data_IF_570260600064
#
_entry.id   IF_570260600064
#
_cell.length_a   1.000
_cell.length_b   1.000
_cell.length_c   1.000
_cell.angle_alpha   90.00
_cell.angle_beta   90.00
_cell.angle_gamma   90.00
#
_symmetry.space_group_name_H-M   'P 1'
#
loop_
_entity.id
_entity.type
_entity.pdbx_description
1 polymer ?
#
# COMPACT_ATOMS: atom_id res chain seq x y z
N UNK A 1 -42.27 41.46 -31.35
CA UNK A 1 -41.98 40.35 -30.19
C UNK A 1 -41.79 38.95 -31.13
N UNK A 2 -40.62 38.78 -30.43
CA UNK A 2 -40.41 37.22 -31.18
C UNK A 2 -41.70 36.17 -30.48
N UNK A 3 -42.26 35.22 -31.50
CA UNK A 3 -43.40 34.26 -31.08
C UNK A 3 -42.70 33.37 -29.92
N UNK A 4 -43.18 33.38 -28.93
CA UNK A 4 -42.65 32.13 -27.75
C UNK A 4 -42.52 31.05 -28.23
N UNK A 5 -42.97 30.54 -29.26
CA UNK A 5 -42.92 28.88 -29.79
C UNK A 5 -41.41 28.97 -30.35
N UNK A 6 -40.68 30.05 -30.96
CA UNK A 6 -39.90 30.22 -31.68
C UNK A 6 -38.40 30.50 -30.60
N UNK A 7 -38.86 30.83 -29.11
CA UNK A 7 -37.88 30.89 -27.86
C UNK A 7 -37.68 29.83 -27.18
N UNK A 8 -39.22 28.88 -27.42
CA UNK A 8 -38.90 27.15 -26.62
C UNK A 8 -38.67 26.34 -27.67
N UNK A 9 -38.58 26.34 -29.29
CA UNK A 9 -37.81 25.83 -29.73
C UNK A 9 -36.51 26.13 -29.80
N UNK A 10 -35.82 27.10 -29.73
CA UNK A 10 -34.27 27.76 -29.27
C UNK A 10 -33.66 27.11 -28.29
N UNK A 11 -34.48 27.07 -27.48
CA UNK A 11 -34.63 26.37 -25.84
C UNK A 11 -33.98 25.00 -26.02
N UNK A 12 -34.58 24.42 -27.15
CA UNK A 12 -35.12 22.67 -27.47
C UNK A 12 -33.96 22.33 -28.03
N UNK A 13 -33.50 23.40 -29.28
CA UNK A 13 -32.35 23.35 -29.99
C UNK A 13 -30.72 23.02 -29.29
N UNK A 14 -30.71 24.29 -27.98
CA UNK A 14 -29.86 24.52 -27.03
C UNK A 14 -29.47 22.96 -26.18
N UNK A 15 -30.69 22.74 -25.58
CA UNK A 15 -30.64 21.29 -25.23
C UNK A 15 -30.35 20.04 -26.16
N UNK A 16 -30.86 20.10 -27.29
CA UNK A 16 -30.38 18.74 -27.95
C UNK A 16 -28.65 18.99 -28.68
N UNK A 17 -27.79 20.14 -28.84
CA UNK A 17 -26.92 20.12 -28.55
C UNK A 17 -26.64 20.11 -27.98
N UNK A 18 -26.62 20.74 -26.12
CA UNK A 18 -25.77 20.08 -25.54
C UNK A 18 -25.52 18.69 -25.33
N UNK A 19 -26.80 17.92 -25.51
CA UNK A 19 -26.76 16.50 -25.07
C UNK A 19 -26.37 15.68 -26.15
N UNK A 20 -25.88 16.05 -27.46
CA UNK A 20 -25.35 15.64 -28.06
C UNK A 20 -23.81 16.22 -27.88
N UNK A 21 -23.40 17.10 -27.87
CA UNK A 21 -22.40 17.57 -26.97
C UNK A 21 -21.42 16.58 -25.76
N UNK A 22 -22.53 16.47 -24.87
CA UNK A 22 -22.08 15.31 -24.14
C UNK A 22 -21.43 14.04 -24.21
N UNK A 23 -22.56 13.52 -25.27
CA UNK A 23 -22.32 12.38 -25.51
C UNK A 23 -20.94 12.21 -27.12
N UNK A 24 -20.76 13.18 -27.49
CA UNK A 24 -19.11 13.16 -28.04
C UNK A 24 -18.16 13.56 -27.39
N UNK A 25 -18.11 13.64 -26.45
CA UNK A 25 -17.55 13.98 -25.15
C UNK A 25 -17.33 13.26 -24.30
N UNK A 26 -18.12 12.07 -24.24
CA UNK A 26 -17.88 10.79 -23.85
C UNK A 26 -17.13 9.73 -24.69
N UNK A 27 -17.37 9.53 -25.62
CA UNK A 27 -16.29 8.96 -26.84
C UNK A 27 -15.39 8.87 -27.21
N UNK A 28 -14.88 10.23 -27.00
CA UNK A 28 -13.16 10.38 -26.83
C UNK A 28 -12.67 11.30 -28.10
N UNK A 29 -13.15 11.67 -28.96
CA UNK A 29 -12.12 12.31 -30.12
C UNK A 29 -12.48 13.94 -30.16
N UNK A 30 -10.99 14.10 -28.94
CA UNK A 30 -11.01 15.42 -28.81
C UNK A 30 -9.04 16.00 -29.14
N UNK A 31 -9.62 16.59 -30.58
CA UNK A 31 -8.33 17.01 -31.64
C UNK A 31 -8.77 17.99 -31.91
N UNK A 32 -10.59 17.93 -32.33
CA UNK A 32 -10.23 19.54 -33.00
C UNK A 32 -11.81 20.29 -32.56
N UNK A 33 -12.07 20.63 -31.35
CA UNK A 33 -12.98 21.78 -30.87
C UNK A 33 -12.09 22.38 -29.41
N UNK A 34 -11.52 23.64 -29.99
CA UNK A 34 -10.68 24.09 -28.89
C UNK A 34 -11.57 25.47 -28.80
N UNK A 35 -12.72 25.10 -27.82
CA UNK A 35 -14.00 26.16 -27.70
C UNK A 35 -13.50 26.67 -26.48
N UNK A 36 -12.78 26.30 -25.33
CA UNK A 36 -12.96 26.48 -24.20
C UNK A 36 -11.30 27.39 -23.68
N UNK A 37 -11.40 27.88 -24.35
CA UNK A 37 -10.25 29.08 -24.52
C UNK A 37 -10.99 30.42 -23.54
N UNK A 38 -12.11 30.43 -23.46
CA UNK A 38 -12.63 31.94 -23.14
C UNK A 38 -13.70 31.92 -22.06
N UNK A 39 -13.11 30.86 -21.22
CA UNK A 39 -14.08 30.38 -19.47
C UNK A 39 -12.72 30.23 -18.80
N UNK A 40 -11.33 30.34 -18.57
CA UNK A 40 -10.67 30.74 -17.70
C UNK A 40 -10.38 31.33 -17.35
N UNK A 41 -11.44 31.86 -16.38
CA UNK A 41 -11.35 33.24 -15.22
C UNK A 41 -10.40 32.80 -14.26
N UNK A 42 -9.47 33.68 -13.44
CA UNK A 42 -8.68 33.60 -12.72
C UNK A 42 -9.27 32.83 -11.32
N UNK A 43 -9.20 31.87 -11.15
CA UNK A 43 -9.49 31.85 -9.20
C UNK A 43 -8.82 32.04 -8.81
N UNK A 44 -8.82 33.51 -7.98
CA UNK A 44 -8.19 33.85 -6.64
C UNK A 44 -8.05 33.24 -5.58
N UNK A 45 -7.34 32.66 -4.59
CA UNK A 45 -7.87 32.12 -3.82
C UNK A 45 -8.27 32.84 -2.54
N UNK A 46 -9.14 32.53 -2.12
CA UNK A 46 -9.89 33.07 -1.00
C UNK A 46 -8.78 33.06 0.21
N UNK A 47 -8.77 34.36 0.85
CA UNK A 47 -7.65 34.29 1.65
C UNK A 47 -8.36 33.26 3.07
N UNK A 48 -7.94 32.40 3.80
CA UNK A 48 -8.22 32.09 5.27
C UNK A 48 -7.82 33.20 5.67
N UNK A 49 -8.94 34.04 6.70
CA UNK A 49 -8.74 34.50 7.29
C UNK A 49 -7.86 33.84 8.93
N UNK A 50 -7.03 34.07 9.29
CA UNK A 50 -6.58 33.67 10.43
C UNK A 50 -6.88 34.60 11.58
N UNK A 51 -8.36 33.83 11.96
CA UNK A 51 -8.72 34.21 13.61
C UNK A 51 -7.89 33.92 14.57
N UNK A 52 -7.50 34.82 15.19
CA UNK A 52 -6.63 35.06 16.11
C UNK A 52 -7.65 34.59 16.97
N UNK A 53 -7.62 33.14 17.45
CA UNK A 53 -8.28 31.90 18.38
C UNK A 53 -7.52 31.15 18.52
N UNK A 54 -7.02 31.67 19.89
CA UNK A 54 -5.52 30.37 20.54
C UNK A 54 -6.44 29.13 20.75
N UNK A 55 -6.08 28.47 19.14
CA UNK A 55 -5.63 26.78 19.29
C UNK A 55 -5.37 26.65 20.58
N UNK A 56 -5.71 25.87 21.44
CA UNK A 56 -5.08 25.07 22.70
C UNK A 56 -3.48 24.44 22.04
N UNK A 57 -2.35 25.03 22.53
CA UNK A 57 -1.20 24.23 22.52
C UNK A 57 -1.50 22.53 22.89
N UNK A 58 -1.30 22.33 21.87
CA UNK A 58 -1.31 20.66 22.09
C UNK A 58 0.04 20.55 22.78
N UNK A 59 -0.28 20.16 23.95
CA UNK A 59 1.21 19.57 24.81
C UNK A 59 2.13 19.18 24.00
N UNK A 60 3.01 19.65 23.54
CA UNK A 60 4.22 18.88 22.80
C UNK A 60 4.51 17.81 24.14
N UNK A 61 4.36 16.78 23.85
CA UNK A 61 4.78 15.45 24.53
C UNK A 61 6.37 15.25 24.67
N UNK A 62 7.49 15.49 25.41
CA UNK A 62 8.68 15.53 24.95
C UNK A 62 8.69 14.15 24.50
N UNK A 63 9.79 13.86 23.72
CA UNK A 63 10.33 12.96 22.67
C UNK A 63 10.47 11.15 23.59
N UNK A 64 10.74 11.23 24.91
CA UNK A 64 11.30 10.20 25.53
C UNK A 64 9.74 9.77 26.40
N UNK A 65 8.78 10.24 26.76
CA UNK A 65 7.93 9.58 27.78
C UNK A 65 7.39 7.69 26.89
N UNK A 66 8.61 7.01 26.60
CA UNK A 66 8.09 5.89 27.08
C UNK A 66 7.99 5.00 27.95
N UNK A 67 7.26 5.13 28.66
CA UNK A 67 6.77 5.31 30.17
C UNK A 67 6.92 3.62 30.11
N UNK A 68 8.09 3.28 31.33
CA UNK A 68 8.38 1.97 31.46
C UNK A 68 7.26 1.59 31.81
N UNK A 69 7.04 0.15 30.81
CA UNK A 69 5.96 -1.11 31.03
C UNK A 69 5.62 -0.90 33.06
N UNK A 70 4.82 -1.28 33.85
CA UNK A 70 4.96 -1.25 34.90
C UNK A 70 5.78 -2.75 35.02
N UNK A 71 6.37 -3.17 35.98
CA UNK A 71 6.99 -4.54 36.23
C UNK A 71 6.18 -5.74 36.21
N UNK A 72 6.30 -6.05 35.26
CA UNK A 72 4.71 -7.29 35.42
C UNK A 72 4.81 -8.47 36.86
N UNK A 73 3.44 -8.18 36.81
CA UNK A 73 2.91 -8.60 38.33
C UNK A 73 3.30 -9.82 38.39
N UNK A 74 4.50 -10.90 39.63
CA UNK A 74 5.07 -11.85 39.67
C UNK A 74 3.82 -13.11 39.49
N UNK A 75 2.58 -13.05 39.61
CA UNK A 75 1.49 -14.07 39.73
C UNK A 75 0.40 -13.56 38.13
N UNK A 76 1.13 -13.07 37.19
CA UNK A 76 0.37 -12.71 36.40
C UNK A 76 0.53 -14.16 35.14
N UNK A 77 -0.36 -15.10 34.98
CA UNK A 77 -0.36 -15.94 34.12
C UNK A 77 -0.39 -15.15 32.75
N UNK A 78 0.98 -16.07 31.77
CA UNK A 78 1.35 -15.78 30.89
C UNK A 78 0.91 -16.40 29.92
N UNK A 79 0.10 -16.80 28.73
CA UNK A 79 -0.33 -17.95 27.92
C UNK A 79 0.71 -18.37 27.38
N UNK A 80 2.12 -17.35 27.01
CA UNK A 80 3.03 -17.51 25.86
C UNK A 80 4.61 -17.69 26.77
N UNK A 81 4.25 -18.05 28.00
CA UNK A 81 5.31 -18.70 28.68
C UNK A 81 6.27 -19.64 27.79
N UNK A 82 7.76 -18.85 27.20
CA UNK A 82 8.43 -20.22 25.96
C UNK A 82 8.49 -21.63 27.43
N UNK A 83 8.59 -21.39 28.47
CA UNK A 83 8.92 -22.93 29.45
C UNK A 83 7.38 -23.66 29.73
N UNK A 84 6.41 -22.88 29.48
CA UNK A 84 4.96 -23.59 30.05
C UNK A 84 3.65 -23.14 28.82
N UNK A 85 4.60 -23.17 27.14
CA UNK A 85 3.15 -23.10 26.27
C UNK A 85 2.25 -24.40 26.56
N UNK A 86 0.88 -24.05 26.00
CA UNK A 86 0.36 -25.13 25.64
C UNK A 86 0.64 -25.87 24.76
N UNK A 87 0.26 -27.66 24.81
CA UNK A 87 0.79 -28.24 23.75
C UNK A 87 0.35 -28.11 22.38
N UNK A 88 -0.58 -26.99 21.92
CA UNK A 88 -1.47 -26.67 20.72
C UNK A 88 -0.70 -26.05 20.02
N UNK A 89 0.33 -24.91 21.00
CA UNK A 89 0.94 -24.48 20.93
C UNK A 89 2.62 -24.28 20.60
N UNK A 90 2.70 -25.52 20.90
CA UNK A 90 4.24 -26.21 21.47
C UNK A 90 5.12 -26.62 20.49
N UNK A 91 4.37 -27.25 19.74
CA UNK A 91 4.86 -27.60 18.01
C UNK A 91 5.03 -27.30 17.30
N UNK A 92 5.05 -25.63 16.94
CA UNK A 92 5.77 -25.04 16.16
C UNK A 92 6.64 -23.70 17.22
N UNK A 93 6.22 -23.84 18.01
CA UNK A 93 7.13 -23.24 19.29
C UNK A 93 8.45 -22.51 18.98
N UNK A 94 9.59 -24.01 18.97
CA UNK A 94 10.62 -23.97 18.47
C UNK A 94 11.21 -23.48 17.34
N UNK A 95 10.55 -23.71 15.99
CA UNK A 95 10.60 -23.12 14.49
C UNK A 95 10.60 -21.62 14.59
N UNK A 96 9.43 -21.07 15.14
CA UNK A 96 8.53 -19.88 15.18
C UNK A 96 10.24 -18.53 15.92
N UNK A 97 10.39 -19.02 17.50
CA UNK A 97 11.22 -18.50 18.24
C UNK A 97 12.38 -18.30 17.56
N UNK A 98 13.11 -19.77 17.30
CA UNK A 98 14.66 -19.46 16.50
C UNK A 98 14.78 -18.94 14.81
N UNK A 99 13.36 -18.87 14.19
CA UNK A 99 13.41 -17.70 13.09
C UNK A 99 13.30 -16.69 13.26
N UNK A 100 12.62 -16.44 14.43
CA UNK A 100 12.75 -14.77 14.79
C UNK A 100 13.73 -14.09 15.37
N UNK A 101 14.51 -15.11 16.63
CA UNK A 101 15.46 -14.71 16.80
C UNK A 101 17.01 -14.35 15.82
N UNK A 102 16.64 -15.24 14.84
CA UNK A 102 17.54 -15.44 13.68
C UNK A 102 17.83 -13.96 12.58
N UNK A 103 16.44 -14.12 12.31
CA UNK A 103 15.61 -12.57 11.37
C UNK A 103 15.89 -10.95 12.27
N UNK A 104 15.33 -11.45 13.72
CA UNK A 104 15.64 -10.12 14.13
C UNK A 104 16.85 -9.96 14.83
N UNK A 105 18.00 -10.77 14.76
CA UNK A 105 19.35 -10.19 15.02
C UNK A 105 19.89 -9.69 13.42
N UNK A 106 19.26 -10.52 12.38
CA UNK A 106 20.17 -10.19 11.44
C UNK A 106 19.43 -8.86 10.49
N UNK A 107 18.46 -8.17 10.95
CA UNK A 107 17.84 -7.06 10.30
C UNK A 107 17.83 -5.80 11.38
N UNK A 108 17.96 -6.52 12.62
CA UNK A 108 18.09 -5.26 13.76
C UNK A 108 16.70 -5.12 14.22
N UNK A 109 15.70 -5.78 14.20
CA UNK A 109 14.52 -5.46 14.78
C UNK A 109 14.37 -5.15 16.04
N UNK A 110 13.52 -4.87 16.70
CA UNK A 110 12.91 -4.45 17.95
C UNK A 110 12.62 -6.07 19.08
N UNK A 111 13.61 -6.13 19.74
CA UNK A 111 13.49 -7.74 20.85
C UNK A 111 11.47 -7.63 21.28
N UNK A 112 11.15 -6.33 21.38
CA UNK A 112 9.64 -6.36 22.59
C UNK A 112 8.95 -6.56 21.04
N UNK A 113 9.42 -6.08 20.00
CA UNK A 113 8.44 -6.38 18.67
C UNK A 113 7.94 -7.75 17.83
N UNK A 114 9.54 -8.39 17.78
CA UNK A 114 9.93 -9.41 17.64
C UNK A 114 9.28 -10.74 18.43
N UNK A 115 9.03 -10.63 19.53
CA UNK A 115 8.65 -11.71 20.71
C UNK A 115 6.86 -11.28 20.30
N UNK A 116 6.55 -9.97 20.22
CA UNK A 116 4.94 -10.04 20.26
C UNK A 116 4.69 -10.58 18.00
N UNK A 117 5.44 -10.09 17.35
CA UNK A 117 5.46 -11.25 16.50
C UNK A 117 5.22 -12.34 16.18
N UNK A 118 6.19 -13.09 17.19
CA UNK A 118 6.35 -14.64 17.77
C UNK A 118 5.06 -15.24 17.68
N UNK A 119 4.61 -14.49 19.16
CA UNK A 119 3.50 -14.76 19.65
C UNK A 119 1.92 -14.75 18.64
N UNK A 120 1.91 -13.83 18.39
CA UNK A 120 1.00 -13.47 16.81
C UNK A 120 1.11 -14.56 15.95
N UNK A 121 2.27 -15.40 15.41
CA UNK A 121 1.99 -16.42 14.66
C UNK A 121 1.92 -17.70 14.94
N UNK A 122 2.03 -17.64 16.36
CA UNK A 122 2.18 -19.49 16.98
C UNK A 122 0.26 -19.06 16.74
N UNK A 123 -0.51 -17.89 17.22
CA UNK A 123 -1.82 -17.79 17.83
C UNK A 123 -2.22 -18.36 15.78
N UNK A 124 -1.86 -18.17 15.33
CA UNK A 124 -2.61 -18.04 13.43
C UNK A 124 -2.52 -18.82 13.09
N UNK A 125 -1.08 -19.97 13.31
CA UNK A 125 -1.07 -21.28 13.40
C UNK A 125 -1.77 -22.58 13.90
N UNK A 126 -2.05 -22.06 15.52
CA UNK A 126 -3.29 -22.62 16.21
C UNK A 126 -4.77 -22.63 15.69
N UNK A 127 -5.13 -21.47 15.20
CA UNK A 127 -6.25 -21.11 14.70
C UNK A 127 -6.69 -21.35 13.27
N UNK A 128 -5.53 -21.73 12.18
CA UNK A 128 -5.65 -22.50 11.27
C UNK A 128 -5.77 -23.53 11.36
N UNK A 129 -4.79 -24.55 12.38
CA UNK A 129 -5.41 -26.15 12.41
C UNK A 129 -6.42 -26.52 13.25
N UNK A 130 -7.36 -25.40 13.54
CA UNK A 130 -8.27 -25.60 14.02
C UNK A 130 -9.47 -25.90 12.58
N UNK A 131 -9.37 -24.94 11.86
CA UNK A 131 -9.98 -24.57 10.38
C UNK A 131 -9.72 -26.07 9.88
N UNK A 132 -8.64 -26.37 9.87
CA UNK A 132 -8.60 -27.65 8.92
C UNK A 132 -8.87 -29.04 9.30
N UNK A 133 -8.75 -29.05 11.14
CA UNK A 133 -9.48 -30.19 11.93
C UNK A 133 -10.90 -30.00 11.79
N UNK A 134 -11.62 -29.38 11.57
CA UNK A 134 -13.28 -29.08 11.67
C UNK A 134 -13.53 -29.49 10.18
N UNK A 135 -12.90 -30.67 9.10
CA UNK A 135 -13.77 -31.16 8.34
C UNK A 135 -14.33 -30.35 7.59
N UNK A 136 -14.31 -28.90 7.36
CA UNK A 136 -15.15 -28.45 6.62
C UNK A 136 -15.07 -28.38 4.70
N UNK A 137 -13.81 -29.06 4.61
CA UNK A 137 -13.04 -29.35 3.52
C UNK A 137 -12.62 -30.91 2.93
N UNK A 138 -13.36 -31.16 2.02
CA UNK A 138 -12.74 -32.75 1.50
C UNK A 138 -11.02 -33.07 1.74
N UNK A 139 -10.95 -34.26 2.40
CA UNK A 139 -9.36 -34.56 2.61
C UNK A 139 -8.29 -33.93 1.55
N UNK A 140 -9.28 -34.62 0.06
CA UNK A 140 -8.15 -33.95 -1.21
C UNK A 140 -7.70 -32.56 -1.75
N UNK A 141 -8.57 -31.42 -1.03
CA UNK A 141 -8.42 -30.15 -0.79
C UNK A 141 -7.90 -29.22 0.47
N UNK A 142 -7.79 -30.01 1.14
CA UNK A 142 -6.97 -29.61 2.47
C UNK A 142 -5.53 -29.20 1.82
N UNK A 143 -5.27 -28.41 2.36
CA UNK A 143 -3.36 -27.68 2.09
C UNK A 143 -2.99 -28.92 2.88
N UNK A 144 -1.78 -29.21 2.68
CA UNK A 144 -0.49 -30.52 3.54
C UNK A 144 -0.46 -30.01 5.18
N UNK A 145 -0.43 -28.80 5.29
CA UNK A 145 -0.43 -28.01 6.51
C UNK A 145 -0.95 -26.96 7.03
N UNK A 146 -1.38 -26.80 8.42
CA UNK A 146 -1.47 -25.39 8.56
C UNK A 146 -0.79 -24.10 8.40
N UNK A 147 0.61 -24.39 8.27
CA UNK A 147 1.65 -23.50 7.91
C UNK A 147 1.28 -23.24 6.28
N UNK A 148 1.29 -24.01 5.65
CA UNK A 148 0.85 -23.99 4.21
C UNK A 148 0.21 -23.43 4.19
N UNK A 149 -1.18 -22.96 4.62
CA UNK A 149 -2.72 -23.15 4.39
C UNK A 149 -2.37 -21.24 4.64
N UNK A 150 -1.53 -20.94 5.79
CA UNK A 150 -1.52 -19.74 6.15
C UNK A 150 -0.59 -18.94 5.20
N UNK A 151 0.76 -19.30 4.85
CA UNK A 151 1.80 -18.79 4.10
C UNK A 151 0.84 -18.80 2.63
N UNK A 152 0.30 -19.38 2.04
CA UNK A 152 -0.59 -19.40 0.86
C UNK A 152 -1.66 -18.12 0.54
N UNK A 153 -2.58 -17.79 1.96
CA UNK A 153 -2.98 -16.65 2.11
C UNK A 153 -2.41 -15.68 2.15
N UNK A 154 -1.17 -15.62 2.93
CA UNK A 154 -0.14 -14.35 3.19
C UNK A 154 0.05 -13.85 1.93
N UNK A 155 1.27 -14.64 1.21
CA UNK A 155 1.66 -14.52 0.15
C UNK A 155 1.03 -14.28 -1.01
N UNK A 156 -0.10 -14.65 -1.05
CA UNK A 156 -1.02 -14.32 -2.27
C UNK A 156 -0.73 -13.40 -2.99
N UNK A 157 -1.20 -12.45 -2.61
CA UNK A 157 -0.87 -10.43 -2.80
C UNK A 157 0.54 -10.05 -3.11
N UNK A 158 1.59 -11.17 -2.44
CA UNK A 158 2.57 -10.91 -2.76
C UNK A 158 3.33 -11.44 -4.26
N UNK A 159 2.42 -12.85 -4.38
CA UNK A 159 2.60 -13.41 -5.50
C UNK A 159 2.24 -12.54 -7.08
N UNK A 160 1.34 -11.48 -6.45
CA UNK A 160 0.40 -10.62 -7.45
C UNK A 160 1.22 -10.04 -7.99
N UNK A 161 1.99 -9.17 -6.83
CA UNK A 161 2.60 -7.75 -6.98
C UNK A 161 4.05 -8.48 -7.70
N UNK A 162 5.01 -9.39 -7.89
CA UNK A 162 6.17 -10.23 -8.02
C UNK A 162 5.49 -10.08 -9.61
N UNK A 163 4.17 -10.74 -10.22
CA UNK A 163 3.94 -11.58 -11.44
C UNK A 163 3.40 -9.93 -11.88
N UNK A 164 2.91 -9.23 -11.52
CA UNK A 164 2.70 -7.58 -12.39
C UNK A 164 4.16 -6.78 -12.08
N UNK A 165 4.81 -7.24 -11.60
CA UNK A 165 6.45 -6.70 -11.86
C UNK A 165 7.35 -7.72 -12.60
N UNK A 166 6.61 -8.98 -12.96
CA UNK A 166 7.24 -9.56 -13.83
C UNK A 166 8.20 -10.45 -13.13
N UNK A 167 8.82 -10.43 -12.31
CA UNK A 167 10.08 -11.12 -11.40
C UNK A 167 9.73 -11.97 -10.61
N UNK A 168 10.45 -13.14 -10.62
CA UNK A 168 10.59 -13.90 -9.78
C UNK A 168 10.19 -13.92 -8.08
N UNK A 169 9.31 -14.59 -7.58
CA UNK A 169 9.08 -14.05 -5.99
C UNK A 169 10.42 -14.83 -5.27
N UNK A 170 10.69 -14.22 -4.14
CA UNK A 170 12.01 -14.58 -3.48
C UNK A 170 11.56 -15.06 -2.18
N UNK A 171 11.88 -16.37 -1.75
CA UNK A 171 11.44 -17.29 -0.84
C UNK A 171 12.62 -17.53 -0.46
N UNK A 172 12.39 -17.95 1.05
CA UNK A 172 13.56 -19.02 1.67
C UNK A 172 13.77 -19.86 1.12
N UNK A 173 15.09 -20.50 0.81
CA UNK A 173 15.85 -21.70 0.78
C UNK A 173 16.25 -22.77 1.32
N UNK A 174 16.06 -22.43 3.07
CA UNK A 174 16.30 -22.65 4.27
C UNK A 174 16.16 -24.52 4.05
N UNK A 175 17.38 -25.06 4.50
CA UNK A 175 17.19 -26.34 4.28
C UNK A 175 18.33 -26.89 5.03
N UNK A 176 18.99 -26.45 6.20
CA UNK A 176 19.48 -27.22 7.44
C UNK A 176 19.56 -26.07 8.60
N UNK A 177 18.54 -26.55 10.11
CA UNK A 177 19.08 -26.06 11.34
C UNK A 177 18.34 -26.27 12.27
N UNK A 178 16.77 -26.39 11.59
CA UNK A 178 15.69 -27.09 12.73
C UNK A 178 15.50 -28.45 12.41
N UNK A 179 14.90 -28.51 13.49
CA UNK A 179 14.26 -30.17 13.45
C UNK A 179 12.81 -30.60 12.72
N UNK A 180 12.76 -29.70 11.63
CA UNK A 180 11.47 -29.67 10.97
C UNK A 180 11.95 -29.74 9.31
N UNK A 181 10.65 -30.52 8.81
CA UNK A 181 11.01 -30.84 6.63
C UNK A 181 11.41 -29.23 6.37
N UNK A 182 12.38 -29.17 5.65
CA UNK A 182 12.56 -27.92 5.08
C UNK A 182 11.70 -26.89 4.59
N UNK A 183 10.94 -27.77 3.65
CA UNK A 183 9.68 -27.54 2.96
C UNK A 183 8.74 -25.93 4.11
N UNK A 184 8.75 -26.84 5.66
CA UNK A 184 8.07 -26.35 6.49
C UNK A 184 8.92 -25.21 7.23
N UNK A 185 10.13 -25.20 7.20
CA UNK A 185 10.85 -24.16 8.16
C UNK A 185 11.45 -23.06 7.11
N UNK A 186 11.26 -23.19 5.91
CA UNK A 186 11.62 -22.19 5.11
C UNK A 186 10.26 -21.32 4.99
N UNK A 187 9.45 -21.99 4.97
CA UNK A 187 7.74 -21.28 4.90
C UNK A 187 7.30 -20.37 6.11
N UNK A 188 8.04 -20.94 7.43
CA UNK A 188 8.17 -19.63 8.67
C UNK A 188 9.07 -18.76 8.24
N UNK A 189 10.55 -18.81 8.19
CA UNK A 189 11.04 -17.74 7.80
C UNK A 189 10.49 -17.25 6.92
N UNK A 190 9.93 -17.22 5.95
CA UNK A 190 8.83 -16.22 4.86
C UNK A 190 7.78 -15.60 5.83
N UNK A 191 7.20 -16.64 6.36
CA UNK A 191 6.02 -15.50 7.70
C UNK A 191 6.27 -14.60 8.87
N UNK A 192 7.26 -15.35 9.04
CA UNK A 192 8.33 -14.42 10.07
C UNK A 192 8.90 -12.97 9.82
N UNK A 193 9.61 -13.28 8.87
CA UNK A 193 10.22 -11.91 8.01
C UNK A 193 9.21 -11.23 7.61
N UNK A 194 7.96 -10.87 6.95
CA UNK A 194 6.87 -10.35 6.72
C UNK A 194 6.26 -9.71 7.80
N UNK A 195 5.74 -10.60 8.96
CA UNK A 195 5.20 -10.05 10.12
C UNK A 195 6.56 -9.50 11.07
N UNK A 196 7.42 -9.29 11.03
CA UNK A 196 8.42 -8.65 11.53
C UNK A 196 8.51 -6.84 10.66
N UNK A 197 8.81 -7.17 9.46
CA UNK A 197 8.37 -5.98 8.70
C UNK A 197 6.74 -5.11 9.20
N UNK A 198 6.01 -6.16 9.20
CA UNK A 198 4.75 -5.60 9.01
C UNK A 198 4.31 -4.77 10.32
N UNK A 199 5.01 -5.58 11.52
CA UNK A 199 5.03 -5.33 12.88
C UNK A 199 5.62 -4.03 13.21
N UNK A 200 6.62 -3.76 12.54
CA UNK A 200 7.49 -2.33 12.76
C UNK A 200 6.86 -1.11 11.56
N UNK A 201 6.33 -1.45 10.48
CA UNK A 201 5.92 -0.72 9.61
C UNK A 201 5.41 0.53 9.63
N UNK A 202 4.47 0.94 11.13
CA UNK A 202 3.90 1.44 11.54
C UNK A 202 3.19 2.36 10.35
N UNK A 203 2.92 3.40 9.63
CA UNK A 203 2.03 4.20 8.83
C UNK A 203 2.74 3.87 7.69
N UNK A 204 3.16 2.82 7.43
CA UNK A 204 4.08 2.37 5.85
C UNK A 204 3.23 1.26 5.64
N UNK A 205 2.58 0.93 6.27
CA UNK A 205 1.67 -0.25 6.05
C UNK A 205 0.24 0.09 5.23
N UNK A 206 0.36 1.36 5.11
CA UNK A 206 -0.94 1.79 4.87
C UNK A 206 -0.39 1.70 3.11
N UNK A 207 0.65 1.77 2.51
CA UNK A 207 1.85 1.49 1.00
C UNK A 207 1.89 0.20 1.12
N UNK A 208 0.40 -0.91 0.63
CA UNK A 208 0.77 -2.54 0.20
C UNK A 208 1.76 -3.08 -0.24
N UNK A 209 2.44 -1.93 -1.63
CA UNK A 209 3.36 -2.55 -2.26
C UNK A 209 4.46 -2.18 -1.46
N UNK A 210 4.29 -1.13 -1.24
CA UNK A 210 6.08 -0.88 -0.03
C UNK A 210 6.53 -1.62 0.45
N UNK A 211 5.17 -2.80 1.29
CA UNK A 211 5.47 -3.55 2.34
C UNK A 211 6.16 -5.17 1.33
N UNK A 212 5.62 -5.02 -0.06
CA UNK A 212 5.88 -6.09 -0.72
C UNK A 212 7.26 -6.09 -1.39
N UNK A 213 7.99 -4.75 -1.68
CA UNK A 213 9.29 -4.17 -1.77
C UNK A 213 10.06 -4.57 -0.81
N UNK A 214 9.82 -3.71 0.35
CA UNK A 214 10.47 -4.63 1.47
C UNK A 214 10.57 -6.29 1.92
N UNK A 215 9.60 -6.58 1.79
CA UNK A 215 9.86 -8.34 2.01
C UNK A 215 10.54 -8.44 0.74
N UNK A 216 10.37 -8.29 -0.63
CA UNK A 216 11.40 -8.88 -1.77
C UNK A 216 12.34 -8.43 -1.31
N UNK A 217 13.31 -7.77 -1.39
CA UNK A 217 14.84 -6.97 -1.18
C UNK A 217 15.72 -7.68 0.29
N UNK A 218 14.37 -7.89 1.22
CA UNK A 218 15.04 -7.84 2.38
C UNK A 218 15.36 -9.48 2.57
N UNK A 219 14.10 -10.30 1.85
CA UNK A 219 14.63 -12.04 1.50
C UNK A 219 15.37 -12.13 0.45
N UNK A 220 15.85 -11.18 -0.70
CA UNK A 220 16.92 -11.40 -1.55
C UNK A 220 17.84 -11.62 -0.55
N UNK A 221 18.39 -10.43 0.63
CA UNK A 221 19.32 -10.20 0.75
C UNK A 221 20.19 -11.41 1.91
N UNK A 222 18.38 -11.93 2.63
CA UNK A 222 18.66 -13.40 3.44
C UNK A 222 18.88 -14.49 2.79
N UNK A 223 18.25 -14.58 1.75
CA UNK A 223 19.00 -15.67 0.36
C UNK A 223 20.05 -15.96 0.01
N UNK A 224 21.03 -14.54 -0.08
CA UNK A 224 21.73 -14.30 -0.84
C UNK A 224 23.35 -14.53 0.66
N UNK A 225 22.81 -14.11 1.86
CA UNK A 225 23.60 -14.80 3.31
C UNK A 225 23.74 -15.90 3.59
N UNK A 226 22.78 -16.75 3.18
CA UNK A 226 22.32 -18.14 3.45
C UNK A 226 24.05 -19.28 3.13
N UNK A 227 24.65 -18.69 2.27
CA UNK A 227 26.09 -19.16 1.29
C UNK A 227 26.94 -18.94 2.29
N UNK A 228 26.95 -17.60 3.35
CA UNK A 228 28.16 -17.66 4.17
C UNK A 228 28.58 -17.35 5.59
N UNK A 229 29.59 -17.81 6.31
CA UNK A 229 29.97 -18.55 7.43
C UNK A 229 29.31 -17.17 8.58
N UNK A 230 29.31 -16.03 7.86
CA UNK A 230 29.11 -14.67 9.08
C UNK A 230 27.91 -14.29 9.30
N UNK A 231 26.87 -14.86 10.08
CA UNK A 231 25.72 -13.88 10.26
C UNK A 231 25.48 -12.49 10.74
N UNK A 232 25.17 -11.71 10.04
CA UNK A 232 25.08 -10.13 10.49
C UNK A 232 24.41 -9.83 11.58
N UNK A 233 25.00 -9.14 12.14
CA UNK A 233 23.93 -8.90 14.00
C UNK A 233 24.03 -7.68 13.40
N UNK A 234 22.81 -6.92 13.67
CA UNK A 234 22.59 -5.79 13.58
C UNK A 234 22.04 -4.98 14.99
N UNK A 235 22.00 -3.63 15.37
CA UNK A 235 21.33 -3.51 17.25
C UNK A 235 20.08 -3.87 16.46
N UNK A 236 19.20 -3.68 18.04
CA UNK A 236 17.63 -3.70 18.17
C UNK A 236 17.46 -2.85 17.66
N UNK A 237 16.54 -2.24 16.67
CA UNK A 237 15.66 -1.20 16.40
C UNK A 237 16.32 -0.34 14.95
N UNK A 238 17.45 -1.13 14.68
CA UNK A 238 18.02 -0.51 13.14
C UNK A 238 17.11 -0.53 11.99
N UNK A 239 16.13 -1.52 11.76
CA UNK A 239 15.07 -1.87 10.93
C UNK A 239 14.32 -0.48 11.11
N UNK A 240 13.81 0.12 12.50
CA UNK A 240 13.37 1.24 12.12
C UNK A 240 13.52 2.67 11.45
N UNK A 241 15.05 3.11 12.55
CA UNK A 241 15.74 3.96 12.29
C UNK A 241 16.29 4.21 10.91
N UNK A 242 16.53 2.57 10.50
CA UNK A 242 17.23 2.97 8.98
C UNK A 242 16.43 2.82 7.65
N UNK A 243 15.54 2.32 8.36
CA UNK A 243 14.47 1.62 7.18
C UNK A 243 12.78 2.49 6.95
N UNK A 244 12.25 2.37 8.24
CA UNK A 244 10.87 2.85 8.46
C UNK A 244 11.14 4.29 8.48
N UNK A 245 11.54 4.82 9.62
CA UNK A 245 11.53 5.94 9.79
C UNK A 245 12.14 7.24 8.83
N UNK A 246 13.15 6.50 7.84
CA UNK A 246 13.37 7.41 6.17
C UNK A 246 12.51 7.50 5.43
N UNK A 247 11.65 6.55 5.13
CA UNK A 247 10.64 6.59 4.52
C UNK A 247 9.39 7.03 4.91
N UNK A 248 8.87 7.30 6.30
CA UNK A 248 8.38 8.09 6.74
C UNK A 248 7.99 9.20 6.95
N UNK A 249 9.58 9.97 6.87
CA UNK A 249 9.96 11.55 7.22
C UNK A 249 9.35 11.96 5.51
N UNK A 250 9.59 10.77 4.63
CA UNK A 250 9.52 11.49 3.21
C UNK A 250 7.83 11.82 3.31
N UNK A 251 7.69 10.67 3.40
CA UNK A 251 5.54 10.55 3.68
C UNK A 251 5.04 12.00 4.80
N UNK A 252 5.83 11.78 5.48
CA UNK A 252 5.11 13.41 6.53
C UNK A 252 5.48 14.11 5.81
N UNK A 253 6.56 14.60 5.09
CA UNK A 253 6.90 16.04 4.71
C UNK A 253 6.10 16.38 2.94
N UNK A 254 6.03 15.23 2.20
CA UNK A 254 4.92 15.48 1.26
C UNK A 254 3.55 15.29 1.40
N UNK A 255 3.02 14.73 2.99
CA UNK A 255 1.74 15.06 3.24
C UNK A 255 1.64 16.30 3.50
N UNK A 256 2.30 17.36 4.42
CA UNK A 256 2.55 18.34 4.47
C UNK A 256 2.54 19.40 4.16
N UNK A 257 2.84 19.10 2.56
CA UNK A 257 3.17 20.10 1.36
C UNK A 257 2.01 20.56 1.21
N UNK A 258 2.03 22.45 0.68
CA UNK A 258 1.29 22.99 0.44
C UNK A 258 0.55 23.09 -0.71
N UNK A 259 -0.51 22.65 -1.16
CA UNK A 259 -1.54 22.80 -2.53
C UNK A 259 -1.53 21.33 -2.91
N UNK A 260 -2.82 20.76 -3.43
CA UNK A 260 -3.43 19.47 -4.06
C UNK A 260 -3.13 19.79 -5.53
N UNK A 261 -2.86 20.65 -6.45
CA UNK A 261 -2.77 21.16 -7.61
C UNK A 261 -1.28 20.61 -8.54
N UNK A 262 -1.74 21.16 -9.89
CA UNK A 262 -0.77 20.74 -10.83
C UNK A 262 0.66 21.67 -10.39
N UNK A 263 0.86 22.54 -9.72
CA UNK A 263 1.95 22.94 -9.30
C UNK A 263 1.83 22.99 -7.56
N UNK A 264 1.62 21.71 -6.69
CA UNK A 264 1.04 21.83 -5.63
C UNK A 264 2.11 20.46 -5.55
N UNK A 265 3.09 19.96 -4.13
CA UNK A 265 3.88 19.27 -4.37
C UNK A 265 3.30 18.10 -3.02
N UNK A 266 1.98 18.34 -2.80
CA UNK A 266 1.30 17.16 -1.93
C UNK A 266 0.78 16.08 -2.33
N UNK A 267 1.39 14.98 -1.77
CA UNK A 267 1.49 13.57 -1.93
C UNK A 267 0.23 12.60 -0.60
N UNK A 268 -0.28 11.94 -1.06
CA UNK A 268 -0.54 11.28 -0.11
C UNK A 268 -0.28 9.46 0.10
N UNK A 269 -0.57 8.71 0.63
CA UNK A 269 0.09 7.39 0.71
C UNK A 269 -0.54 6.55 -0.82
N UNK A 270 -1.25 6.71 -1.46
CA UNK A 270 -1.42 6.05 -2.58
C UNK A 270 -0.70 6.76 -4.09
N UNK A 271 -0.13 7.75 -3.98
CA UNK A 271 0.79 9.21 -4.71
C UNK A 271 2.05 8.57 -4.71
N UNK A 272 2.63 8.15 -3.43
CA UNK A 272 4.14 7.81 -2.84
C UNK A 272 3.64 5.63 -3.11
N UNK A 273 2.72 5.41 -3.05
CA UNK A 273 2.86 3.86 -2.91
C UNK A 273 3.41 3.14 -5.02
N UNK A 274 2.49 4.57 -5.36
CA UNK A 274 2.70 4.11 -7.30
C UNK A 274 3.85 3.89 -7.75
N UNK A 275 4.71 4.47 -6.92
CA UNK A 275 6.42 4.46 -7.06
C UNK A 275 6.48 2.25 -7.03
N UNK A 276 6.06 2.21 -6.50
CA UNK A 276 6.36 0.75 -6.02
C UNK A 276 5.55 -0.52 -6.98
N UNK A 277 4.75 0.51 -8.08
CA UNK A 277 3.81 -0.23 -9.10
C UNK A 277 5.50 -0.67 -10.10
N UNK A 278 6.21 -0.22 -10.32
CA UNK A 278 7.37 -0.19 -11.41
C UNK A 278 8.71 -1.01 -10.79
N UNK A 279 9.03 -1.73 -11.82
CA UNK A 279 10.10 -2.36 -11.82
C UNK A 279 11.19 -1.24 -11.15
N UNK A 280 11.30 -0.74 -11.64
CA UNK A 280 12.27 0.53 -11.22
C UNK A 280 12.51 1.07 -9.77
N UNK A 281 11.37 0.61 -8.59
CA UNK A 281 11.82 0.55 -7.47
C UNK A 281 12.57 -0.34 -7.37
N UNK A 282 13.27 -1.62 -7.96
CA UNK A 282 13.79 -2.71 -7.38
C UNK A 282 15.28 -2.40 -7.94
N UNK A 283 15.87 -0.98 -8.78
CA UNK A 283 16.89 -0.18 -8.50
C UNK A 283 17.65 0.29 -7.58
N UNK A 284 16.95 0.43 -6.63
CA UNK A 284 17.36 1.00 -5.23
C UNK A 284 17.44 -0.08 -3.78
N UNK A 285 17.80 0.16 -2.99
CA UNK A 285 18.12 -0.48 -2.13
C UNK A 285 16.74 -0.16 -0.58
N UNK A 286 16.36 -0.89 -0.18
CA UNK A 286 16.01 -0.43 1.20
C UNK A 286 16.09 0.03 2.60
N UNK A 287 16.92 0.24 2.63
CA UNK A 287 17.90 1.05 4.02
C UNK A 287 18.28 2.53 3.40
N UNK A 288 18.26 3.38 4.02
CA UNK A 288 19.47 4.30 4.10
C UNK A 288 20.59 4.85 4.53
N UNK A 289 20.82 3.53 5.46
CA UNK A 289 21.83 3.29 6.07
C UNK A 289 23.28 3.12 5.00
N UNK A 290 24.44 4.09 5.38
CA UNK A 290 25.73 3.88 4.06
C UNK A 290 25.95 2.16 4.35
N UNK A 291 26.63 1.73 3.50
CA UNK A 291 27.73 0.60 3.37
C UNK A 291 28.49 0.72 4.26
N UNK A 292 28.11 -0.32 5.50
CA UNK A 292 29.70 -0.72 6.43
C UNK A 292 28.85 0.44 7.88
N UNK A 293 27.89 1.22 7.77
CA UNK A 293 27.36 1.62 8.79
C UNK A 293 26.63 0.69 9.56
N UNK A 294 26.31 0.52 11.09
CA UNK A 294 26.01 -0.62 11.59
C UNK A 294 25.57 -1.63 11.78
N UNK A 295 26.66 -2.36 11.13
CA UNK A 295 27.10 -3.65 11.50
C UNK A 295 28.36 -3.87 12.26
N UNK A 296 28.44 -4.21 13.59
CA UNK A 296 29.16 -5.13 14.25
C UNK A 296 29.44 -6.23 13.60
N UNK A 297 30.14 -6.29 12.37
CA UNK A 297 30.83 -6.96 11.94
C UNK A 297 32.07 -6.58 11.84
N UNK A 298 32.55 -7.44 13.42
CA UNK A 298 34.21 -7.66 13.96
C UNK A 298 35.09 -7.82 12.67
N UNK A 299 36.58 -6.80 12.49
CA UNK A 299 37.02 -7.19 11.40
C UNK A 299 37.62 -8.37 11.09
N UNK A 300 37.06 -9.32 10.82
CA UNK A 300 37.69 -10.89 10.59
C UNK A 300 38.13 -10.79 9.17
N UNK A 301 39.48 -11.66 8.87
CA UNK A 301 40.25 -11.53 7.92
C UNK A 301 39.60 -12.47 6.51
N UNK A 302 38.60 -12.23 5.86
CA UNK A 302 37.46 -13.13 5.00
C UNK A 302 36.40 -13.19 4.52
N UNK A 303 36.07 -11.55 4.80
CA UNK A 303 34.85 -10.93 4.36
C UNK A 303 34.33 -11.16 2.68
N UNK A 304 32.84 -10.96 2.67
CA UNK A 304 32.06 -11.73 1.51
C UNK A 304 33.03 -11.34 -0.24
N UNK A 305 33.43 -12.54 -1.02
CA UNK A 305 34.02 -12.62 -1.57
C UNK A 305 32.98 -12.02 -3.32
N UNK A 306 33.88 -11.09 -3.81
CA UNK A 306 33.27 -10.69 -4.82
C UNK A 306 32.39 -10.02 -5.75
N UNK A 307 32.51 -8.99 -5.55
CA UNK A 307 32.20 -8.27 -6.61
C UNK A 307 33.87 -7.43 -7.38
N UNK A 308 33.69 -7.41 -8.84
CA UNK A 308 34.60 -7.05 -9.59
C UNK A 308 35.34 -5.56 -9.52
N UNK A 309 35.03 -4.95 -8.46
CA UNK A 309 35.76 -3.37 -7.98
C UNK A 309 36.03 -3.72 -6.29
N UNK A 310 36.57 -4.56 -5.85
CA UNK A 310 37.09 -4.07 -4.52
C UNK A 310 36.75 -3.47 -3.39
N UNK A 311 35.16 -3.81 -3.21
CA UNK A 311 34.66 -2.98 -2.27
C UNK A 311 33.46 -4.32 -1.42
N UNK A 312 33.68 -3.77 0.00
CA UNK A 312 33.15 -4.81 1.25
C UNK A 312 31.88 -4.01 0.90
N UNK A 313 30.70 -4.38 0.52
CA UNK A 313 29.28 -4.71 0.83
C UNK A 313 28.50 -5.58 0.55
N UNK A 314 27.39 -5.73 0.99
CA UNK A 314 26.13 -6.53 1.01
C UNK A 314 25.17 -6.44 -0.69
N UNK A 315 24.75 -7.21 -1.31
CA UNK A 315 23.56 -7.17 -2.12
C UNK A 315 23.42 -5.73 -2.22
N UNK A 316 23.55 -4.75 -2.99
CA UNK A 316 22.89 -3.95 -3.08
C UNK A 316 23.41 -2.67 -3.02
N UNK A 317 24.61 -2.79 -1.73
CA UNK A 317 25.28 -1.69 -1.15
C UNK A 317 25.53 -0.68 -2.38
N UNK A 318 25.64 -0.71 -3.53
CA UNK A 318 25.87 -0.12 -4.67
C UNK A 318 25.02 0.64 -5.15
N UNK A 319 23.49 0.51 -4.48
CA UNK A 319 22.51 1.11 -5.38
C UNK A 319 21.83 2.04 -4.51
N UNK A 320 21.50 2.96 -5.41
CA UNK A 320 20.62 4.42 -4.29
C UNK A 320 19.59 3.78 -3.52
N UNK A 321 19.60 4.72 -2.11
CA UNK A 321 18.81 4.41 -1.41
C UNK A 321 17.37 4.60 -2.21
N UNK A 322 16.34 4.11 -1.41
CA UNK A 322 14.90 4.25 -2.11
C UNK A 322 14.29 5.27 -1.63
N UNK A 323 15.02 5.80 -0.75
CA UNK A 323 14.34 7.84 -0.30
C UNK A 323 14.52 8.37 -1.43
N UNK A 324 15.85 8.31 -2.02
CA UNK A 324 16.06 9.02 -3.58
C UNK A 324 15.51 8.27 -4.57
N UNK A 325 14.98 7.70 -4.48
CA UNK A 325 14.09 6.99 -5.72
C UNK A 325 12.66 8.04 -5.79
N UNK A 326 12.28 7.74 -3.97
CA UNK A 326 10.91 8.61 -3.51
C UNK A 326 11.05 9.80 -3.88
N UNK A 327 12.03 10.42 -3.78
CA UNK A 327 11.91 11.92 -3.86
C UNK A 327 11.88 12.37 -5.31
N UNK A 328 12.28 11.20 -5.97
CA UNK A 328 12.45 12.07 -7.21
C UNK A 328 11.44 11.62 -8.04
N UNK A 329 10.66 10.80 -7.61
CA UNK A 329 9.79 10.04 -8.55
C UNK A 329 8.41 11.32 -8.88
N UNK A 330 8.21 11.30 -10.12
CA UNK A 330 6.86 12.10 -10.45
C UNK A 330 5.70 12.29 -9.98
N UNK A 331 4.46 13.30 -9.81
CA UNK A 331 3.12 12.86 -9.17
C UNK A 331 2.60 12.49 -10.41
N UNK A 332 1.82 11.79 -10.89
CA UNK A 332 1.63 10.86 -12.04
C UNK A 332 -0.32 11.26 -11.72
N UNK A 333 -0.55 11.03 -10.88
CA UNK A 333 -2.50 11.47 -10.40
C UNK A 333 -2.36 12.59 -10.14
N UNK A 334 -2.86 13.31 -11.31
CA UNK A 334 -3.42 15.16 -10.87
C UNK A 334 -5.13 14.89 -10.96
N UNK A 335 -5.37 15.32 -9.51
CA UNK A 335 -7.02 15.79 -9.47
C UNK A 335 -7.26 17.20 -10.82
N UNK A 336 -7.95 16.41 -11.55
CA UNK A 336 -8.76 17.74 -13.07
C UNK A 336 -9.95 17.94 -12.20
N UNK A 337 -9.81 19.04 -11.77
CA UNK A 337 -11.26 19.29 -10.92
C UNK A 337 -12.10 20.52 -11.84
N UNK A 338 -13.42 19.90 -11.81
CA UNK A 338 -14.48 20.46 -12.95
C UNK A 338 -15.65 20.15 -12.74
N UNK A 339 -16.35 21.35 -12.53
CA UNK A 339 -18.08 21.45 -12.49
C UNK A 339 -18.29 20.37 -13.00
N UNK A 340 -17.88 19.69 -14.38
CA UNK A 340 -18.42 18.63 -15.10
C UNK A 340 -18.55 17.40 -14.68
N UNK A 341 -17.42 17.02 -13.96
CA UNK A 341 -17.29 15.64 -12.96
C UNK A 341 -18.55 15.87 -11.85
N UNK A 342 -18.61 16.98 -11.39
CA UNK A 342 -19.57 16.82 -10.43
C UNK A 342 -20.93 16.60 -10.91
N UNK A 343 -21.27 17.04 -12.22
CA UNK A 343 -22.16 16.78 -13.08
C UNK A 343 -22.58 15.44 -13.31
N UNK A 344 -21.07 14.92 -13.73
CA UNK A 344 -21.36 13.51 -14.34
C UNK A 344 -21.51 12.85 -13.13
N UNK A 345 -20.98 12.71 -11.49
CA UNK A 345 -21.37 11.95 -10.75
C UNK A 345 -22.80 12.51 -10.66
N UNK A 346 -23.89 12.83 -10.80
CA UNK A 346 -25.40 12.95 -10.74
C UNK A 346 -25.88 12.46 -11.77
N UNK A 347 -25.03 11.57 -13.30
CA UNK A 347 -25.54 11.43 -14.42
C UNK A 347 -26.69 10.53 -14.27
N UNK A 348 -26.48 9.56 -13.23
CA UNK A 348 -27.94 8.52 -13.14
C UNK A 348 -28.99 9.59 -12.95
N UNK A 349 -29.23 10.28 -11.68
CA UNK A 349 -30.05 11.33 -11.66
C UNK A 349 -30.60 12.10 -13.20
N UNK A 350 -29.71 12.37 -13.50
CA UNK A 350 -30.23 13.27 -14.70
C UNK A 350 -30.38 12.55 -16.32
N UNK A 351 -29.92 11.14 -16.04
CA UNK A 351 -30.31 10.49 -17.14
C UNK A 351 -31.94 10.25 -16.79
N UNK A 352 -32.23 10.08 -15.93
CA UNK A 352 -33.47 9.12 -14.87
C UNK A 352 -34.48 10.27 -15.50
N UNK A 353 -34.28 11.14 -14.83
CA UNK A 353 -34.93 12.53 -14.77
C UNK A 353 -35.08 13.22 -16.48
N UNK A 354 -34.65 12.82 -17.45
CA UNK A 354 -34.69 12.59 -19.02
C UNK A 354 -35.46 12.08 -19.33
N UNK A 355 -35.06 10.73 -19.33
CA UNK A 355 -35.79 9.98 -19.64
C UNK A 355 -37.56 9.87 -19.72
N UNK A 356 -37.81 10.34 -18.03
CA UNK A 356 -39.26 10.41 -17.52
C UNK A 356 -39.59 11.74 -18.04
N UNK A 357 -39.06 12.71 -18.08
CA UNK A 357 -39.43 14.21 -18.60
C UNK A 357 -39.89 13.67 -20.21
N UNK A 358 -38.91 12.57 -21.26
CA UNK A 358 -39.51 12.79 -22.59
C UNK A 358 -40.83 11.87 -22.53
N UNK A 359 -40.33 10.48 -21.54
CA UNK A 359 -41.65 9.56 -21.69
C UNK A 359 -42.95 10.50 -21.50
N UNK A 360 -43.10 11.52 -20.48
CA UNK A 360 -44.30 12.18 -20.03
C UNK A 360 -44.90 13.27 -21.19
N UNK A 361 -43.64 13.74 -21.78
CA UNK A 361 -43.86 14.79 -22.90
C UNK A 361 -44.43 14.31 -23.77
N UNK A 362 -44.14 12.87 -24.13
CA UNK A 362 -44.48 11.56 -25.19
C UNK A 362 -45.86 11.56 -25.28
N UNK A 363 -46.19 11.20 -24.10
CA UNK A 363 -47.44 11.06 -23.44
C UNK A 363 -48.73 12.07 -23.43
N UNK A 364 -47.95 13.43 -23.34
CA UNK A 364 -48.68 14.57 -23.55
C UNK A 364 -49.01 14.60 -24.91
N UNK A 365 -48.20 14.59 -25.53
CA UNK A 365 -48.23 15.10 -27.14
C UNK A 365 -49.19 14.21 -27.67
N UNK A 366 -49.19 12.85 -26.97
CA UNK A 366 -49.95 11.60 -27.91
C UNK A 366 -51.71 11.88 -27.00
N UNK A 367 -51.91 12.62 -25.90
CA UNK A 367 -53.02 12.77 -25.35
C UNK A 367 -54.39 14.01 -25.94
N UNK A 368 -52.98 14.86 -25.67
CA UNK A 368 -53.10 16.75 -25.69
C UNK A 368 -53.57 17.21 -27.27
N UNK A 369 -52.61 16.34 -28.25
CA UNK A 369 -52.37 16.58 -29.51
C UNK A 369 -53.10 16.32 -30.48
N UNK A 370 -54.45 17.25 -30.95
CA UNK A 370 -55.31 16.95 -31.76
C UNK A 370 -54.51 17.35 -33.25
N UNK A 371 -53.88 16.16 -33.99
CA UNK A 371 -53.53 16.29 -35.17
C UNK A 371 -54.82 16.65 -35.85
N UNK A 372 -55.42 17.97 -36.11
CA UNK A 372 -55.25 18.43 -37.31
C UNK A 372 -55.71 18.20 -38.73
N UNK A 373 -56.08 17.67 -39.54
CA UNK A 373 -56.16 17.07 -41.15
C UNK A 373 -55.33 18.02 -41.71
N UNK A 374 -55.47 18.98 -41.22
CA UNK A 374 -55.06 20.59 -42.08
C UNK A 374 -53.37 20.88 -42.69
N UNK A 375 -52.97 19.91 -41.61
CA UNK A 375 -51.30 20.04 -41.65
C UNK A 375 -50.41 18.67 -41.94
N UNK A 376 -51.45 17.50 -42.44
CA UNK A 376 -50.73 16.08 -42.43
C UNK A 376 -50.37 16.00 -44.00
N UNK A 377 -50.76 16.76 -45.28
CA UNK A 377 -50.46 16.66 -46.24
C UNK A 377 -51.13 17.47 -47.19
N UNK A 378 -50.61 18.77 -48.10
CA UNK A 378 -50.81 19.45 -49.08
C UNK A 378 -49.46 19.82 -49.96
#
# INVERSE_FOLDING_TARGET
QLPSNLVVGAIWVAGAVLSALVLFYRDGHFHALNFVAQFRSGYSSVPSEEADGAKPKRKIVSPNSYQVPPAAAPDAYNMFDPANLPPRLGEYANMVYSACEDLGNFFGFQDSSVRNQAEHLLILLSNNRRYMSSHILPPSVQPPSPIHALHAKVFSNYMKWCRAMRVPPNFSKMNSSMSAPPAVASRVVDLVLFFCIWGEGANIRHMPETMWFLYHKMMEEYIMSEGYTQTRSLYAGYYVDNVVAPIYEIVSQKMKAKGDHADGDKRNYDDINEFFWSRECLRYRYSSAHPGEGSDVENAPGGFPNGPNGGVGLPGDSLPAVTEGLLDAPKTFLEKRSWLRGILALFRIIEWHIVTFYLLAVIAFARELIWGWVYSLH
#
